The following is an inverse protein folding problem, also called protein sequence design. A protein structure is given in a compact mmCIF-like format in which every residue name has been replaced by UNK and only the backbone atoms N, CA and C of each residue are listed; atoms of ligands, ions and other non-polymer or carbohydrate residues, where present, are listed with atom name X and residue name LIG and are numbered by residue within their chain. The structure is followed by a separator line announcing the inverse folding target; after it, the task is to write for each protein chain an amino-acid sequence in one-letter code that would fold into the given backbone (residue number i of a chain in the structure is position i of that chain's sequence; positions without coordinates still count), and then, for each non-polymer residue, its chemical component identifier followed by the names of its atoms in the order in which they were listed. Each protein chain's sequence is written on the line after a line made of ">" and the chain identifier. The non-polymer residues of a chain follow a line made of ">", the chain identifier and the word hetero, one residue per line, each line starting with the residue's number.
data_IF_483182383465
#
_entry.id   IF_483182383465
#
_cell.length_a   1.000
_cell.length_b   1.000
_cell.length_c   1.000
_cell.angle_alpha   90.00
_cell.angle_beta   90.00
_cell.angle_gamma   90.00
#
_symmetry.space_group_name_H-M   'P 1'
#
loop_
_entity.id
_entity.type
_entity.pdbx_description
1 polymer ?
#
# COMPACT_ATOMS: atom_id res chain seq x y z
N UNK A 1 -77.53 41.53 0.72
CA UNK A 1 -76.66 40.77 2.07
C UNK A 1 -75.64 39.31 1.22
N UNK A 2 -75.93 38.36 0.74
CA UNK A 2 -75.16 37.41 0.35
C UNK A 2 -73.57 37.91 -0.06
N UNK A 3 -74.00 38.44 -1.11
CA UNK A 3 -72.49 38.95 -1.66
C UNK A 3 -71.75 40.12 -0.77
N UNK A 4 -72.23 40.59 0.32
CA UNK A 4 -71.58 41.28 1.32
C UNK A 4 -70.94 40.33 2.20
N UNK A 5 -71.47 39.38 2.49
CA UNK A 5 -71.27 38.54 3.78
C UNK A 5 -69.87 37.52 2.95
N UNK A 6 -69.64 37.33 1.86
CA UNK A 6 -68.57 36.93 1.16
C UNK A 6 -67.67 37.65 1.03
N UNK A 7 -67.79 39.14 0.52
CA UNK A 7 -66.87 40.29 1.08
C UNK A 7 -66.37 40.30 2.34
N UNK A 8 -67.22 40.14 2.98
CA UNK A 8 -66.33 40.46 4.37
C UNK A 8 -65.62 39.16 4.87
N UNK A 9 -65.87 37.72 4.48
CA UNK A 9 -65.25 36.39 4.44
C UNK A 9 -63.53 36.61 3.69
N UNK A 10 -63.82 37.04 2.55
CA UNK A 10 -62.85 37.10 2.01
C UNK A 10 -61.72 38.71 2.84
N UNK A 11 -61.91 39.62 3.10
CA UNK A 11 -61.40 40.45 3.73
C UNK A 11 -60.97 39.95 5.11
N UNK A 12 -61.66 39.45 5.84
CA UNK A 12 -61.68 38.83 7.55
C UNK A 12 -61.48 37.26 7.06
N UNK A 13 -60.39 36.46 6.80
CA UNK A 13 -60.77 35.11 6.63
C UNK A 13 -60.46 34.36 8.02
N UNK A 14 -59.90 34.80 8.69
CA UNK A 14 -60.22 34.55 10.42
C UNK A 14 -60.91 34.78 11.30
N UNK A 15 -61.79 35.98 11.19
CA UNK A 15 -63.15 36.06 11.98
C UNK A 15 -64.43 35.75 11.32
N UNK A 16 -64.52 35.16 10.67
CA UNK A 16 -65.68 34.39 9.73
C UNK A 16 -66.87 34.18 10.66
N UNK A 17 -66.70 33.29 12.07
CA UNK A 17 -67.54 33.46 13.36
C UNK A 17 -68.40 34.91 13.71
N UNK A 18 -67.17 35.70 13.60
CA UNK A 18 -67.53 37.14 14.09
C UNK A 18 -68.28 38.25 13.21
N UNK A 19 -67.70 37.98 11.88
CA UNK A 19 -68.31 38.41 10.94
C UNK A 19 -69.69 38.05 10.61
N UNK A 20 -70.06 36.87 10.88
CA UNK A 20 -71.66 36.35 10.39
C UNK A 20 -72.34 36.68 11.22
N UNK A 21 -72.27 37.08 13.27
CA UNK A 21 -72.51 37.34 14.17
C UNK A 21 -73.09 39.10 13.88
N UNK A 22 -72.19 39.88 13.45
CA UNK A 22 -72.40 41.17 13.25
C UNK A 22 -73.17 41.70 11.76
N UNK A 23 -72.86 40.80 10.91
CA UNK A 23 -74.06 40.85 9.81
C UNK A 23 -74.48 41.44 9.21
N UNK A 24 -75.80 41.35 9.85
CA UNK A 24 -76.99 41.94 10.19
C UNK A 24 -77.46 43.33 10.34
N UNK A 25 -76.04 43.87 11.40
CA UNK A 25 -76.16 45.26 11.82
C UNK A 25 -75.26 46.15 11.06
N UNK A 26 -73.97 45.48 10.71
CA UNK A 26 -73.42 46.13 9.50
C UNK A 26 -74.10 46.27 8.07
N UNK A 27 -75.03 44.85 7.99
CA UNK A 27 -75.69 45.31 6.58
C UNK A 27 -77.01 46.65 6.38
N UNK A 28 -77.49 46.55 7.92
CA UNK A 28 -78.61 47.51 7.97
C UNK A 28 -77.80 48.90 8.14
N UNK A 29 -76.23 49.14 8.44
CA UNK A 29 -75.84 50.53 8.89
C UNK A 29 -75.00 51.28 7.79
N UNK A 30 -75.17 49.96 6.38
CA UNK A 30 -74.62 50.22 5.14
C UNK A 30 -76.12 50.20 4.17
N UNK A 31 -76.96 49.65 4.25
CA UNK A 31 -78.33 49.78 3.48
C UNK A 31 -79.09 51.27 4.28
N UNK A 32 -78.69 52.16 4.03
CA UNK A 32 -79.08 53.46 4.50
C UNK A 32 -80.88 53.70 4.16
N UNK A 33 -81.06 53.56 2.82
CA UNK A 33 -82.23 53.61 2.30
C UNK A 33 -83.56 52.42 2.69
N UNK A 34 -83.26 50.95 3.07
CA UNK A 34 -84.02 50.29 3.72
C UNK A 34 -84.34 49.34 2.10
N UNK A 35 -83.26 49.28 1.38
CA UNK A 35 -83.97 48.81 -0.07
C UNK A 35 -83.43 47.37 0.05
N UNK A 36 -82.89 46.52 0.56
CA UNK A 36 -82.73 45.61 1.07
C UNK A 36 -80.83 45.32 0.06
N UNK A 37 -80.57 45.97 -0.71
CA UNK A 37 -79.35 45.77 -1.29
C UNK A 37 -78.64 47.20 -1.24
N UNK A 38 -77.09 46.83 -1.35
CA UNK A 38 -76.24 47.97 -0.76
C UNK A 38 -75.90 49.12 -2.40
N UNK A 39 -76.30 50.29 -2.62
CA UNK A 39 -75.81 50.66 -4.03
C UNK A 39 -74.43 51.10 -3.95
N UNK A 40 -73.56 51.22 -4.52
CA UNK A 40 -72.15 51.66 -4.93
C UNK A 40 -71.90 52.73 -4.22
N UNK A 41 -72.84 54.23 -4.10
CA UNK A 41 -72.53 55.38 -3.19
C UNK A 41 -72.76 55.04 -1.18
N UNK A 42 -73.51 53.58 -1.25
CA UNK A 42 -73.70 53.87 0.25
C UNK A 42 -72.32 52.50 0.77
N UNK A 43 -72.02 51.70 -0.34
CA UNK A 43 -70.41 51.09 -0.23
C UNK A 43 -69.54 51.63 -0.14
N UNK A 44 -69.11 53.10 -0.65
CA UNK A 44 -68.03 53.95 -0.57
C UNK A 44 -68.17 54.61 0.90
N UNK A 45 -69.85 54.97 1.44
CA UNK A 45 -69.87 55.54 2.78
C UNK A 45 -69.44 54.28 3.74
N UNK A 46 -69.64 53.37 3.56
CA UNK A 46 -69.51 52.12 4.58
C UNK A 46 -68.00 52.24 4.55
N UNK A 47 -67.52 52.06 3.31
CA UNK A 47 -65.86 51.78 3.16
C UNK A 47 -65.22 52.93 3.97
N UNK A 48 -65.09 54.14 3.93
CA UNK A 48 -64.66 54.95 4.55
C UNK A 48 -64.84 55.30 6.37
N UNK A 49 -65.78 54.61 6.19
CA UNK A 49 -66.31 54.47 7.82
C UNK A 49 -65.40 53.67 8.02
N UNK A 50 -65.73 52.36 7.58
CA UNK A 50 -64.44 51.38 8.28
C UNK A 50 -62.93 52.14 8.03
N UNK A 51 -62.80 52.68 6.92
CA UNK A 51 -61.22 52.95 7.11
C UNK A 51 -60.91 53.95 8.20
N UNK A 52 -61.43 54.62 8.43
CA UNK A 52 -61.56 56.05 9.34
C UNK A 52 -61.40 55.26 10.61
N UNK A 53 -62.13 54.27 11.33
CA UNK A 53 -61.98 53.41 11.89
C UNK A 53 -60.31 52.52 12.69
N UNK A 54 -59.44 52.34 11.40
CA UNK A 54 -58.43 51.64 11.08
C UNK A 54 -57.58 52.74 11.38
N UNK A 55 -58.07 53.84 11.10
CA UNK A 55 -56.82 55.03 10.41
C UNK A 55 -56.75 55.42 11.78
N UNK A 56 -57.04 55.47 12.74
CA UNK A 56 -57.05 56.16 14.17
C UNK A 56 -56.29 55.31 15.25
N UNK A 57 -55.09 54.33 14.44
CA UNK A 57 -53.66 53.54 14.85
C UNK A 57 -52.65 54.78 14.70
N UNK A 58 -53.22 56.54 15.66
CA UNK A 58 -52.10 56.74 16.04
C UNK A 58 -51.23 55.93 17.20
N UNK A 59 -50.28 55.30 16.51
CA UNK A 59 -49.08 54.57 17.45
C UNK A 59 -48.38 55.72 18.01
N UNK A 60 -48.35 56.43 19.16
CA UNK A 60 -46.77 56.95 19.57
C UNK A 60 -45.99 56.15 19.32
N UNK A 61 -45.56 56.10 17.71
CA UNK A 61 -43.82 55.96 17.96
C UNK A 61 -42.74 56.41 18.41
N UNK A 62 -42.80 55.96 19.92
CA UNK A 62 -41.93 55.79 20.03
C UNK A 62 -40.63 55.12 20.22
N UNK A 63 -39.60 55.40 19.50
CA UNK A 63 -38.31 54.65 19.63
C UNK A 63 -38.20 53.62 19.14
N UNK A 64 -38.37 53.30 17.67
CA UNK A 64 -37.58 51.75 17.19
C UNK A 64 -37.87 51.50 15.61
N UNK A 65 -36.88 51.38 14.48
CA UNK A 65 -37.02 50.97 13.39
C UNK A 65 -37.51 52.53 12.49
N UNK A 66 -36.24 53.02 11.87
CA UNK A 66 -36.34 53.27 10.69
C UNK A 66 -36.05 51.96 9.64
N UNK A 67 -36.67 51.20 9.76
CA UNK A 67 -36.72 49.89 8.61
C UNK A 67 -36.59 50.49 7.27
N UNK A 68 -36.31 51.36 6.33
CA UNK A 68 -36.08 51.68 4.68
C UNK A 68 -34.67 51.34 4.92
N UNK A 69 -34.25 50.85 5.35
CA UNK A 69 -32.88 49.97 5.61
C UNK A 69 -32.48 48.80 4.01
N UNK A 70 -32.19 48.65 3.32
CA UNK A 70 -31.30 47.87 2.50
C UNK A 70 -31.77 46.63 1.52
N UNK A 71 -33.25 47.59 0.82
CA UNK A 71 -33.33 46.92 -0.47
C UNK A 71 -31.95 46.74 -1.49
N UNK A 72 -31.82 47.66 -1.12
CA UNK A 72 -29.88 47.93 -1.81
C UNK A 72 -28.40 47.27 -1.78
N UNK A 73 -28.85 46.60 -0.50
CA UNK A 73 -28.12 45.98 -0.57
C UNK A 73 -27.89 44.73 -0.97
N UNK A 74 -28.92 43.96 -1.58
CA UNK A 74 -28.62 42.63 -1.89
C UNK A 74 -28.84 42.58 -3.35
N UNK A 75 -28.76 43.81 -4.24
CA UNK A 75 -28.32 43.63 -5.37
C UNK A 75 -27.19 43.52 -5.99
N UNK A 76 -27.48 42.07 -7.08
CA UNK A 76 -26.23 41.79 -8.02
C UNK A 76 -26.20 42.00 -8.84
N UNK A 77 -24.73 43.04 -9.38
CA UNK A 77 -25.06 43.43 -11.20
C UNK A 77 -24.79 42.10 -11.54
N UNK A 78 -25.75 42.02 -12.70
CA UNK A 78 -25.36 41.54 -14.25
C UNK A 78 -23.80 41.97 -14.81
N UNK A 79 -23.71 40.86 -15.94
CA UNK A 79 -22.53 41.50 -16.90
C UNK A 79 -22.29 42.82 -17.65
N UNK A 80 -23.62 42.62 -17.60
CA UNK A 80 -24.16 43.78 -18.64
C UNK A 80 -24.26 45.40 -18.23
N UNK A 81 -23.93 45.32 -16.87
CA UNK A 81 -23.94 46.53 -15.83
C UNK A 81 -25.37 47.25 -14.76
N UNK A 82 -26.25 46.14 -15.44
CA UNK A 82 -27.67 46.65 -14.36
C UNK A 82 -27.63 45.75 -13.63
N UNK A 83 -28.26 46.01 -11.81
CA UNK A 83 -28.44 45.46 -10.70
C UNK A 83 -29.84 45.07 -10.88
N UNK A 84 -30.12 43.86 -10.12
CA UNK A 84 -31.10 43.17 -9.49
C UNK A 84 -31.20 42.20 -8.39
N UNK A 85 -32.22 41.99 -7.84
CA UNK A 85 -32.51 41.07 -7.03
C UNK A 85 -32.12 39.64 -7.31
N UNK A 86 -31.47 39.06 -6.65
CA UNK A 86 -30.84 37.62 -6.88
C UNK A 86 -31.74 37.18 -7.94
N UNK A 87 -33.56 36.46 -7.56
CA UNK A 87 -34.32 35.79 -8.09
C UNK A 87 -34.93 36.45 -10.00
N UNK A 88 -34.21 38.22 -9.61
CA UNK A 88 -34.99 38.55 -11.14
C UNK A 88 -33.34 38.89 -11.68
N UNK A 89 -32.56 38.50 -11.30
CA UNK A 89 -30.98 38.68 -12.08
C UNK A 89 -31.23 37.34 -12.84
N UNK A 90 -31.48 36.05 -12.46
CA UNK A 90 -31.34 34.64 -13.30
C UNK A 90 -32.35 35.02 -14.73
N UNK A 91 -33.94 35.56 -14.13
CA UNK A 91 -35.14 36.09 -14.98
C UNK A 91 -34.07 36.40 -16.54
N UNK A 92 -33.17 37.66 -15.97
CA UNK A 92 -32.69 38.52 -16.60
C UNK A 92 -31.36 38.14 -17.44
N UNK A 93 -30.58 37.07 -17.06
CA UNK A 93 -29.55 36.06 -17.54
C UNK A 93 -29.79 35.28 -18.79
N UNK A 94 -31.11 34.59 -18.78
CA UNK A 94 -31.10 34.34 -19.90
C UNK A 94 -31.78 35.17 -21.07
N UNK A 95 -31.95 36.20 -20.96
CA UNK A 95 -32.45 37.19 -21.88
C UNK A 95 -31.14 38.04 -22.75
N UNK A 96 -30.28 38.31 -21.53
CA UNK A 96 -29.08 39.16 -21.46
C UNK A 96 -28.17 38.83 -22.85
N UNK A 97 -27.95 39.89 -23.66
CA UNK A 97 -26.91 39.26 -24.52
C UNK A 97 -25.37 39.81 -24.01
N UNK A 98 -25.05 40.19 -23.71
CA UNK A 98 -23.87 40.25 -22.58
C UNK A 98 -23.42 39.46 -21.66
N UNK A 99 -24.38 38.47 -21.05
CA UNK A 99 -24.07 37.48 -20.12
C UNK A 99 -23.86 36.02 -21.29
N UNK A 100 -24.60 36.19 -22.29
CA UNK A 100 -24.39 35.06 -23.11
C UNK A 100 -23.39 35.45 -24.00
N UNK A 101 -22.83 36.13 -24.21
CA UNK A 101 -21.15 36.50 -25.11
C UNK A 101 -20.23 36.02 -23.75
N UNK A 102 -20.40 36.42 -22.62
CA UNK A 102 -19.28 35.52 -21.77
C UNK A 102 -19.85 34.07 -21.54
N UNK A 103 -20.64 33.49 -21.25
CA UNK A 103 -20.52 32.09 -21.18
C UNK A 103 -20.11 31.49 -22.38
N UNK A 104 -20.81 32.00 -23.62
CA UNK A 104 -19.86 31.29 -24.72
C UNK A 104 -18.45 31.41 -25.00
N UNK A 105 -17.72 32.76 -24.40
CA UNK A 105 -16.38 32.51 -24.21
C UNK A 105 -15.97 31.69 -23.18
N UNK A 106 -16.73 31.51 -21.96
CA UNK A 106 -16.23 31.08 -21.41
C UNK A 106 -16.14 28.98 -21.21
N UNK A 107 -16.94 28.73 -22.42
CA UNK A 107 -17.18 27.66 -22.62
C UNK A 107 -16.19 27.20 -24.08
N UNK A 108 -15.82 28.17 -24.43
CA UNK A 108 -14.72 28.19 -25.53
C UNK A 108 -13.35 28.04 -24.70
N UNK A 109 -13.33 28.25 -23.75
CA UNK A 109 -11.94 28.56 -23.24
C UNK A 109 -11.90 27.21 -22.49
N UNK A 110 -13.15 26.46 -21.64
CA UNK A 110 -13.30 24.95 -21.17
C UNK A 110 -12.85 24.38 -21.95
N UNK A 111 -13.53 24.29 -23.39
CA UNK A 111 -13.36 23.92 -24.36
C UNK A 111 -11.69 23.49 -25.14
N UNK A 112 -10.74 24.69 -24.90
CA UNK A 112 -9.83 24.69 -25.14
C UNK A 112 -9.31 24.02 -24.31
N UNK A 113 -9.05 24.56 -22.62
CA UNK A 113 -8.51 24.16 -21.79
C UNK A 113 -8.46 22.17 -21.45
N UNK A 114 -9.70 21.94 -22.02
CA UNK A 114 -10.25 20.38 -21.81
C UNK A 114 -8.95 19.88 -22.91
N UNK A 115 -9.02 20.46 -24.16
CA UNK A 115 -8.00 19.98 -25.20
C UNK A 115 -6.87 19.97 -24.78
N UNK A 116 -5.97 20.55 -24.25
CA UNK A 116 -4.84 21.12 -23.61
C UNK A 116 -5.21 19.50 -22.55
N UNK A 117 -5.60 19.17 -21.69
CA UNK A 117 -5.53 18.36 -20.58
C UNK A 117 -5.35 16.92 -21.27
N UNK A 118 -6.45 17.43 -22.71
CA UNK A 118 -6.28 15.74 -23.06
C UNK A 118 -4.93 15.20 -23.63
N UNK A 119 -4.45 16.44 -24.59
CA UNK A 119 -3.21 16.07 -24.90
C UNK A 119 -1.78 16.08 -24.12
N UNK A 120 -2.39 17.04 -23.27
CA UNK A 120 -1.06 16.15 -21.81
C UNK A 120 -1.40 14.77 -21.33
N UNK A 121 -2.48 14.23 -21.61
CA UNK A 121 -3.00 12.72 -21.11
C UNK A 121 -2.56 12.00 -21.97
N UNK A 122 -2.52 12.34 -23.28
CA UNK A 122 -2.00 11.57 -24.41
C UNK A 122 -0.22 11.35 -24.58
N UNK A 123 -0.10 12.70 -24.42
CA UNK A 123 1.40 12.71 -23.83
C UNK A 123 2.11 12.10 -22.67
N UNK A 124 1.40 11.87 -21.92
CA UNK A 124 2.21 11.25 -20.54
C UNK A 124 1.79 9.75 -20.86
N UNK A 125 1.00 9.15 -21.53
CA UNK A 125 0.49 7.64 -22.03
C UNK A 125 1.38 7.08 -23.12
N UNK A 126 2.03 8.38 -23.70
CA UNK A 126 3.06 8.05 -24.70
C UNK A 126 4.63 7.34 -23.79
N UNK A 127 4.60 8.85 -23.19
CA UNK A 127 5.87 9.18 -22.53
C UNK A 127 6.22 7.37 -21.87
N UNK A 128 4.78 7.10 -20.77
CA UNK A 128 5.36 5.69 -20.15
C UNK A 128 5.41 4.52 -20.79
N UNK A 129 4.78 4.52 -22.04
CA UNK A 129 5.09 3.48 -23.20
C UNK A 129 6.34 3.25 -23.41
N UNK A 130 6.81 5.12 -24.17
CA UNK A 130 8.25 4.86 -24.24
C UNK A 130 9.44 4.45 -23.12
N UNK A 131 8.92 4.83 -21.59
CA UNK A 131 9.71 4.52 -21.06
C UNK A 131 9.43 2.69 -20.30
N UNK A 132 8.67 1.79 -20.39
CA UNK A 132 8.21 0.79 -20.28
C UNK A 132 9.07 0.04 -21.43
N UNK A 133 8.83 0.60 -22.81
CA UNK A 133 9.71 -0.29 -24.19
C UNK A 133 11.41 -0.02 -23.72
N UNK A 134 11.63 0.93 -23.39
CA UNK A 134 13.28 1.39 -22.36
C UNK A 134 13.78 0.47 -21.15
N UNK A 135 12.69 0.24 -20.51
CA UNK A 135 13.16 -0.82 -18.88
C UNK A 135 12.86 -1.96 -19.31
N UNK A 136 11.89 -2.39 -20.79
CA UNK A 136 11.98 -3.69 -20.92
C UNK A 136 13.69 -4.03 -22.07
N UNK A 137 14.20 -3.45 -22.61
CA UNK A 137 15.46 -3.25 -23.86
C UNK A 137 16.48 -3.46 -22.42
N UNK A 138 16.18 -2.58 -21.41
CA UNK A 138 17.23 -3.02 -20.78
C UNK A 138 17.44 -4.15 -19.74
N UNK A 139 16.11 -4.39 -19.55
CA UNK A 139 15.87 -5.85 -18.71
C UNK A 139 16.10 -7.38 -19.69
N UNK A 140 16.28 -7.24 -21.18
CA UNK A 140 16.91 -7.99 -21.72
C UNK A 140 18.20 -7.90 -22.04
N UNK A 141 18.40 -6.68 -22.08
CA UNK A 141 20.03 -6.62 -22.19
C UNK A 141 20.86 -7.12 -20.85
N UNK A 142 19.95 -6.69 -19.87
CA UNK A 142 20.42 -7.39 -18.27
C UNK A 142 20.56 -9.02 -18.27
N UNK A 143 19.68 -9.79 -18.77
CA UNK A 143 19.57 -11.43 -19.06
C UNK A 143 20.45 -11.97 -19.88
N UNK A 144 20.71 -11.46 -21.10
CA UNK A 144 21.85 -11.50 -21.97
C UNK A 144 23.03 -11.57 -21.25
N UNK A 145 23.72 -10.16 -20.44
CA UNK A 145 24.44 -10.81 -19.63
C UNK A 145 24.65 -11.30 -18.64
N UNK A 146 23.33 -11.70 -17.60
CA UNK A 146 23.67 -12.85 -16.97
C UNK A 146 23.68 -14.09 -17.50
N UNK A 147 23.27 -14.62 -18.31
CA UNK A 147 23.50 -15.65 -19.04
C UNK A 147 24.73 -15.81 -19.39
N UNK A 148 25.67 -14.67 -20.04
CA UNK A 148 26.96 -14.78 -20.59
C UNK A 148 27.55 -15.34 -18.99
N UNK A 149 27.52 -14.24 -17.87
CA UNK A 149 28.39 -14.74 -16.65
C UNK A 149 28.00 -16.10 -16.51
N UNK A 150 26.97 -16.87 -16.52
CA UNK A 150 26.56 -18.11 -16.02
C UNK A 150 27.26 -18.83 -16.95
N UNK A 151 27.10 -19.17 -17.87
CA UNK A 151 28.06 -20.03 -19.12
C UNK A 151 29.42 -19.48 -18.92
N UNK A 152 29.80 -18.67 -18.65
CA UNK A 152 31.44 -18.35 -18.04
C UNK A 152 31.98 -19.11 -16.81
N UNK A 153 30.86 -18.89 -15.83
CA UNK A 153 30.92 -19.38 -14.71
C UNK A 153 31.07 -21.32 -14.62
N UNK A 154 30.17 -21.68 -15.56
CA UNK A 154 29.83 -23.00 -15.78
C UNK A 154 31.09 -23.30 -16.93
N UNK A 155 31.90 -23.09 -17.32
CA UNK A 155 33.28 -23.33 -18.27
C UNK A 155 34.35 -23.29 -17.57
N UNK A 156 34.26 -22.75 -16.42
CA UNK A 156 35.53 -22.52 -15.20
C UNK A 156 35.13 -23.44 -14.69
N UNK A 157 34.06 -23.92 -13.94
CA UNK A 157 33.89 -25.13 -13.11
C UNK A 157 34.09 -26.54 -14.06
N UNK A 158 33.61 -26.76 -15.30
CA UNK A 158 34.03 -27.61 -16.24
C UNK A 158 35.51 -28.11 -16.26
N UNK A 159 36.26 -26.67 -16.22
CA UNK A 159 37.88 -26.88 -16.83
C UNK A 159 38.70 -26.85 -15.23
N UNK A 160 37.97 -26.60 -14.12
CA UNK A 160 38.37 -26.95 -12.75
C UNK A 160 38.33 -28.63 -12.76
N UNK A 161 37.05 -29.24 -12.88
CA UNK A 161 36.77 -30.42 -12.75
C UNK A 161 37.66 -31.40 -14.15
N UNK A 162 37.83 -30.78 -15.14
CA UNK A 162 38.78 -31.70 -15.64
C UNK A 162 40.18 -31.43 -15.58
N UNK A 163 40.61 -30.36 -15.02
CA UNK A 163 42.04 -30.24 -14.48
C UNK A 163 42.50 -31.55 -13.10
N UNK A 164 41.31 -31.47 -12.26
CA UNK A 164 41.38 -32.30 -10.67
C UNK A 164 41.50 -33.91 -11.35
N UNK A 165 40.34 -34.21 -12.76
CA UNK A 165 40.52 -35.31 -12.63
C UNK A 165 42.05 -35.93 -13.43
N UNK A 166 42.88 -34.79 -14.28
CA UNK A 166 43.84 -35.55 -14.93
C UNK A 166 44.87 -35.46 -14.06
N UNK A 167 44.65 -34.74 -12.77
CA UNK A 167 45.54 -34.55 -11.79
C UNK A 167 45.62 -36.22 -11.09
N UNK A 168 44.07 -36.62 -10.92
CA UNK A 168 44.29 -37.67 -10.23
C UNK A 168 44.70 -38.65 -11.13
N UNK A 169 44.45 -38.74 -12.58
CA UNK A 169 45.31 -40.29 -13.30
C UNK A 169 46.36 -40.19 -13.17
N UNK A 170 47.03 -38.74 -13.26
CA UNK A 170 48.81 -38.32 -13.27
C UNK A 170 49.43 -39.30 -11.43
N UNK A 171 48.50 -38.76 -10.57
CA UNK A 171 48.75 -39.33 -9.63
C UNK A 171 48.66 -41.15 -9.09
N UNK A 172 47.68 -41.33 -9.96
CA UNK A 172 47.54 -42.76 -9.80
C UNK A 172 48.27 -44.01 -10.96
N UNK A 173 48.93 -42.74 -12.07
CA UNK A 173 49.62 -43.66 -12.81
C UNK A 173 51.65 -43.84 -12.18
N UNK A 174 51.87 -42.47 -11.48
CA UNK A 174 52.60 -42.52 -10.48
C UNK A 174 52.50 -43.26 -9.31
N UNK A 175 51.50 -43.62 -8.80
CA UNK A 175 51.86 -44.58 -7.70
C UNK A 175 51.53 -46.11 -8.53
N UNK A 176 51.11 -46.49 -9.61
CA UNK A 176 51.13 -47.68 -10.12
C UNK A 176 52.93 -47.91 -10.95
N UNK A 177 54.12 -46.87 -11.17
CA UNK A 177 54.77 -46.66 -11.68
C UNK A 177 55.93 -47.10 -10.22
N UNK A 178 55.77 -46.53 -8.90
CA UNK A 178 56.27 -46.82 -7.82
C UNK A 178 55.74 -48.26 -7.46
N UNK A 179 54.64 -48.80 -7.72
CA UNK A 179 54.26 -50.41 -7.23
C UNK A 179 55.30 -50.92 -8.17
N UNK A 180 55.46 -50.71 -9.51
CA UNK A 180 56.54 -51.40 -9.96
C UNK A 180 57.48 -51.36 -9.87
N UNK A 181 58.35 -50.49 -9.44
CA UNK A 181 59.70 -50.44 -9.08
C UNK A 181 59.92 -50.75 -8.01
N UNK A 182 58.96 -50.76 -7.04
CA UNK A 182 59.28 -51.93 -5.31
C UNK A 182 58.64 -53.33 -5.63
N UNK A 183 57.88 -53.67 -6.54
CA UNK A 183 57.59 -55.22 -6.72
C UNK A 183 59.30 -55.40 -7.70
N UNK A 184 60.24 -55.11 -8.57
CA UNK A 184 61.54 -55.08 -9.32
C UNK A 184 62.30 -55.54 -8.10
N UNK A 185 62.49 -54.39 -7.59
CA UNK A 185 63.66 -54.04 -6.31
C UNK A 185 63.03 -55.29 -5.82
N UNK A 186 61.83 -55.80 -4.96
CA UNK A 186 61.24 -57.07 -3.96
C UNK A 186 61.79 -57.88 -4.91
N UNK A 187 61.87 -58.28 -5.92
CA UNK A 187 61.89 -59.72 -6.91
C UNK A 187 63.62 -59.58 -7.10
N UNK A 188 64.31 -58.67 -7.12
CA UNK A 188 65.73 -58.32 -7.00
C UNK A 188 66.72 -58.95 -5.91
N UNK A 189 65.90 -58.42 -4.67
CA UNK A 189 66.04 -59.08 -3.49
C UNK A 189 65.63 -60.72 -2.97
N UNK A 190 64.66 -61.18 -3.60
CA UNK A 190 64.30 -62.93 -3.47
C UNK A 190 65.54 -63.61 -4.32
N UNK A 191 66.10 -62.57 -5.57
CA UNK A 191 67.07 -63.82 -6.73
C UNK A 191 68.45 -63.65 -6.22
N UNK A 192 68.49 -62.34 -5.09
CA UNK A 192 69.52 -62.39 -4.24
C UNK A 192 69.94 -63.75 -2.99
N UNK A 193 68.32 -63.70 -2.62
CA UNK A 193 68.34 -64.58 -1.53
C UNK A 193 68.73 -66.38 -1.88
N UNK A 194 68.12 -66.91 -3.25
CA UNK A 194 68.40 -67.56 -4.10
C UNK A 194 69.86 -68.39 -3.75
N UNK A 195 71.10 -67.80 -3.99
CA UNK A 195 72.22 -67.70 -4.03
C UNK A 195 73.01 -67.90 -2.84
N UNK A 196 72.44 -68.19 -1.64
CA UNK A 196 73.28 -68.08 -0.28
C UNK A 196 72.47 -68.58 0.70
N UNK A 197 73.27 -69.58 1.32
CA UNK A 197 73.00 -70.11 2.31
C UNK A 197 72.60 -69.90 3.91
N UNK A 198 72.16 -70.79 4.19
CA UNK A 198 71.33 -70.46 5.75
C UNK A 198 72.12 -70.06 6.79
N UNK A 199 71.46 -69.23 7.35
CA UNK A 199 71.32 -69.10 8.70
C UNK A 199 69.89 -68.15 9.43
N UNK A 200 69.12 -69.33 10.81
CA UNK A 200 68.36 -68.83 11.28
C UNK A 200 67.95 -67.48 11.87
N UNK A 201 67.02 -66.98 11.51
CA UNK A 201 66.73 -65.77 12.58
C UNK A 201 64.87 -65.98 12.84
N UNK A 202 65.51 -66.42 13.65
CA UNK A 202 64.17 -66.59 15.16
C UNK A 202 63.48 -65.36 14.86
N UNK A 203 61.96 -65.57 14.70
CA UNK A 203 60.68 -64.38 14.75
C UNK A 203 60.71 -64.67 16.17
N UNK A 204 61.75 -64.09 17.07
CA UNK A 204 61.66 -63.85 18.32
C UNK A 204 61.78 -62.18 18.69
N UNK A 205 59.99 -61.65 18.74
CA UNK A 205 60.08 -60.59 19.35
C UNK A 205 61.54 -60.01 20.75
N UNK A 206 62.18 -59.08 20.49
CA UNK A 206 62.52 -58.49 21.79
C UNK A 206 61.83 -58.01 22.13
N UNK A 207 60.80 -58.84 23.40
CA UNK A 207 60.53 -58.69 24.68
C UNK A 207 61.11 -58.05 25.42
N UNK A 208 61.20 -56.40 25.02
CA UNK A 208 62.56 -55.47 25.98
C UNK A 208 61.15 -54.33 26.46
N UNK A 209 60.39 -54.15 26.17
CA UNK A 209 59.17 -53.25 26.19
C UNK A 209 59.47 -53.01 27.93
N UNK A 210 59.64 -51.72 28.43
CA UNK A 210 59.37 -51.64 29.96
C UNK A 210 57.99 -50.80 29.76
N UNK A 211 57.05 -51.22 30.66
CA UNK A 211 55.55 -50.15 30.46
C UNK A 211 56.16 -48.86 31.82
N UNK A 212 55.91 -47.78 31.31
CA UNK A 212 55.90 -46.78 32.14
C UNK A 212 55.32 -46.87 33.50
N UNK A 213 55.82 -46.51 34.54
CA UNK A 213 54.85 -46.61 35.94
C UNK A 213 53.71 -45.77 36.28
N UNK A 214 53.90 -44.21 35.68
CA UNK A 214 53.18 -43.63 35.89
C UNK A 214 52.00 -43.50 34.91
N UNK A 215 51.75 -44.13 33.37
CA UNK A 215 51.13 -43.95 32.30
C UNK A 215 50.65 -45.62 31.80
N UNK A 216 51.37 -46.70 32.40
CA UNK A 216 51.13 -47.86 31.69
C UNK A 216 51.85 -48.26 29.93
N UNK A 217 51.91 -47.25 29.36
CA UNK A 217 52.30 -47.82 27.78
C UNK A 217 54.19 -47.91 27.69
N UNK A 218 53.86 -49.32 26.84
CA UNK A 218 55.16 -49.60 27.10
C UNK A 218 56.30 -49.25 26.02
N UNK A 219 57.43 -49.16 26.55
CA UNK A 219 58.64 -48.12 25.47
C UNK A 219 60.11 -48.96 25.61
N UNK A 220 60.72 -48.80 24.78
CA UNK A 220 62.40 -48.92 24.74
C UNK A 220 62.94 -48.73 26.03
N UNK A 221 63.58 -49.48 26.67
CA UNK A 221 64.40 -48.91 27.78
C UNK A 221 65.25 -47.66 27.86
N UNK A 222 65.64 -47.15 26.52
CA UNK A 222 66.68 -45.96 25.88
C UNK A 222 65.15 -44.88 25.67
N UNK A 223 63.61 -44.97 25.75
CA UNK A 223 63.51 -44.14 25.51
C UNK A 223 62.15 -43.89 26.58
N UNK A 224 62.26 -44.53 27.57
CA UNK A 224 61.26 -44.33 28.53
C UNK A 224 62.13 -43.15 29.51
N UNK A 225 63.10 -42.97 29.74
CA UNK A 225 63.57 -41.76 30.97
C UNK A 225 63.05 -40.19 30.02
N UNK A 226 62.74 -40.43 28.18
CA UNK A 226 62.28 -39.13 27.67
C UNK A 226 61.19 -38.78 28.01
N UNK A 227 60.26 -40.35 27.87
CA UNK A 227 58.65 -40.31 28.15
C UNK A 227 58.32 -39.89 29.68
N UNK A 228 59.21 -40.47 30.35
CA UNK A 228 59.42 -39.78 32.56
C UNK A 228 59.18 -38.49 32.22
N UNK A 229 60.18 -37.76 32.01
CA UNK A 229 60.15 -36.09 31.28
C UNK A 229 58.97 -35.66 31.27
N UNK A 230 58.10 -35.90 30.86
CA UNK A 230 56.96 -34.99 29.87
C UNK A 230 55.81 -36.03 30.20
N UNK A 231 55.77 -37.01 30.93
CA UNK A 231 54.70 -38.42 30.86
C UNK A 231 54.08 -37.35 32.57
N UNK A 232 53.04 -36.45 32.39
CA UNK A 232 52.08 -36.03 33.01
C UNK A 232 51.04 -36.97 33.48
N UNK A 233 51.39 -37.22 34.81
CA UNK A 233 50.40 -38.02 35.64
C UNK A 233 48.96 -38.13 35.92
N UNK A 234 48.44 -38.47 34.89
CA UNK A 234 47.11 -38.90 34.65
C UNK A 234 46.37 -40.58 35.17
N UNK A 235 46.31 -41.37 36.01
CA UNK A 235 45.68 -41.84 36.36
C UNK A 235 44.07 -41.78 35.53
N UNK A 236 44.06 -42.16 34.36
CA UNK A 236 43.03 -42.76 33.71
C UNK A 236 42.97 -43.95 32.69
N UNK A 237 43.09 -44.99 33.30
CA UNK A 237 42.54 -46.50 32.68
C UNK A 237 41.22 -45.91 31.61
N UNK A 238 41.75 -46.36 30.34
CA UNK A 238 41.21 -46.18 29.08
C UNK A 238 42.44 -46.46 27.91
N UNK A 239 42.33 -47.80 27.70
CA UNK A 239 42.65 -47.96 26.02
C UNK A 239 41.80 -47.52 24.96
N UNK A 240 41.78 -46.19 24.36
CA UNK A 240 41.14 -46.16 23.31
C UNK A 240 40.83 -47.02 21.96
N UNK A 241 40.32 -47.93 22.15
CA UNK A 241 39.95 -49.02 21.32
C UNK A 241 40.04 -48.22 19.89
N UNK A 242 40.22 -48.70 18.86
CA UNK A 242 39.97 -48.44 17.53
C UNK A 242 39.25 -49.09 17.05
N UNK A 243 37.73 -49.06 17.24
CA UNK A 243 36.85 -49.83 16.72
C UNK A 243 35.29 -48.79 16.25
N UNK A 244 34.95 -48.08 14.47
CA UNK A 244 34.83 -49.30 14.07
C UNK A 244 32.97 -49.78 14.11
N UNK A 245 32.07 -48.83 13.37
CA UNK A 245 30.80 -48.65 13.16
C UNK A 245 29.67 -48.60 14.61
N UNK A 246 28.83 -47.68 14.39
CA UNK A 246 27.07 -48.21 14.11
C UNK A 246 26.77 -47.74 15.14
N UNK A 247 25.25 -46.69 14.83
CA UNK A 247 24.12 -46.80 16.08
C UNK A 247 24.24 -45.84 17.23
N UNK A 248 23.80 -45.01 17.10
CA UNK A 248 22.73 -44.51 18.26
C UNK A 248 21.63 -43.21 17.38
N UNK A 249 21.00 -43.86 17.87
CA UNK A 249 19.44 -43.45 17.42
C UNK A 249 18.93 -42.15 18.84
N UNK A 250 18.49 -41.18 18.62
CA UNK A 250 17.51 -40.68 18.91
C UNK A 250 17.65 -39.36 19.98
N UNK A 251 17.86 -38.13 19.47
CA UNK A 251 17.09 -37.05 20.00
C UNK A 251 16.47 -36.14 19.28
N UNK A 252 15.19 -35.93 19.69
CA UNK A 252 13.89 -35.00 18.78
C UNK A 252 13.98 -33.75 19.71
N UNK A 253 14.43 -32.72 18.78
CA UNK A 253 13.65 -31.22 18.96
C UNK A 253 13.12 -31.12 17.42
N UNK A 254 12.00 -31.19 17.48
CA UNK A 254 10.98 -30.36 15.88
C UNK A 254 10.78 -29.31 16.52
N UNK A 255 11.04 -28.17 15.78
CA UNK A 255 10.11 -27.02 16.16
C UNK A 255 10.22 -26.19 14.27
N UNK A 256 9.02 -26.91 14.29
CA UNK A 256 7.84 -25.99 13.44
C UNK A 256 8.33 -25.05 12.44
N UNK A 257 7.97 -25.51 10.65
CA UNK A 257 7.83 -24.79 9.92
C UNK A 257 6.62 -23.64 10.10
N UNK A 258 7.02 -22.38 9.84
CA UNK A 258 5.99 -21.31 10.11
C UNK A 258 5.85 -20.58 8.42
N UNK A 259 5.02 -21.17 7.42
CA UNK A 259 4.60 -20.72 6.05
C UNK A 259 3.92 -19.23 5.98
N UNK A 260 4.73 -17.91 5.27
CA UNK A 260 3.99 -16.77 5.61
C UNK A 260 3.29 -17.01 3.73
N UNK A 261 2.25 -16.81 3.58
CA UNK A 261 1.36 -16.84 2.26
C UNK A 261 0.68 -15.36 2.60
N UNK A 262 0.83 -14.44 1.64
CA UNK A 262 0.54 -13.09 1.23
C UNK A 262 -0.80 -13.34 1.37
N UNK A 263 -1.40 -11.94 1.59
CA UNK A 263 -2.72 -11.31 1.35
C UNK A 263 -2.63 -9.51 1.43
N UNK A 264 -3.00 -9.00 0.66
CA UNK A 264 -2.88 -7.52 0.57
C UNK A 264 -4.80 -6.64 1.57
N UNK A 265 -4.95 -5.63 2.05
CA UNK A 265 -5.71 -4.61 1.52
C UNK A 265 -5.77 -3.15 2.91
N UNK A 266 -5.95 -2.06 1.91
CA UNK A 266 -6.20 -1.23 2.00
C UNK A 266 -6.08 -0.09 3.30
N UNK A 267 -5.58 0.77 3.49
CA UNK A 267 -6.12 2.23 3.46
C UNK A 267 -6.20 2.79 2.36
#
# INVERSE_FOLDING_TARGET
>A
KEEFARLLHQVFPSHCDEVDRILDAEFAAADRDASGDISFPEFCAYYDRMMDLFDDSGEDHTAEGNEQTDINADMVPCVCGLTFLPDKLHVHQRSCVAFKAVEEANRVKAEAEAAVAKALAEAAEAKAAAAAATSAALDAATREKAAADTAAAQSMEEAARAKAEAERERKAAARKAAAGKKAAAAKELADAKAAGLTDTKTNTAPSGFVPCPDCGRTFFPDRLPIHRRVCSKKKRSGCRETATEGNMVGSVYVTSVGTYGKNNNVC
#
